data_IF_330565941232
#
_entry.id   IF_330565941232
#
_cell.length_a   1.000
_cell.length_b   1.000
_cell.length_c   1.000
_cell.angle_alpha   90.00
_cell.angle_beta   90.00
_cell.angle_gamma   90.00
#
_symmetry.space_group_name_H-M   'P 1'
#
loop_
_entity.id
_entity.type
_entity.pdbx_description
1 polymer ?
#
# COMPACT_ATOMS: atom_id res chain seq x y z
N UNK A 1 31.10 -2.25 12.16
CA UNK A 1 30.10 -2.79 10.61
C UNK A 1 28.77 -3.08 10.37
N UNK A 2 28.03 -2.18 10.25
CA UNK A 2 26.12 -3.08 10.13
C UNK A 2 26.53 -3.45 8.66
N UNK A 3 25.90 -4.27 8.02
CA UNK A 3 26.05 -5.08 7.02
C UNK A 3 24.63 -4.36 6.36
N UNK A 4 25.21 -3.42 5.57
CA UNK A 4 24.01 -3.02 4.69
C UNK A 4 23.07 -4.33 3.89
N UNK A 5 22.46 -5.05 4.62
CA UNK A 5 21.79 -6.19 4.49
C UNK A 5 20.31 -5.69 4.13
N UNK A 6 19.68 -6.31 3.14
CA UNK A 6 18.16 -6.54 3.19
C UNK A 6 17.56 -6.89 4.34
N UNK A 7 16.41 -6.58 4.97
CA UNK A 7 15.87 -7.09 6.30
C UNK A 7 15.03 -8.29 5.78
N UNK A 8 14.22 -9.52 6.31
CA UNK A 8 13.12 -9.60 6.54
C UNK A 8 11.75 -9.26 6.31
N UNK A 9 12.15 -8.04 6.96
CA UNK A 9 10.95 -6.99 6.29
C UNK A 9 10.97 -6.50 4.46
N UNK A 10 11.92 -6.33 4.49
CA UNK A 10 12.18 -5.92 3.07
C UNK A 10 11.93 -7.20 2.23
N UNK A 11 12.37 -8.06 2.37
CA UNK A 11 11.66 -9.01 1.78
C UNK A 11 10.64 -9.82 1.45
N UNK A 12 9.46 -9.35 2.90
CA UNK A 12 8.42 -9.79 2.70
C UNK A 12 7.75 -8.71 2.09
N UNK A 13 7.77 -7.30 1.94
CA UNK A 13 7.33 -6.26 1.16
C UNK A 13 7.57 -6.92 -0.57
N UNK A 14 8.68 -7.11 -0.69
CA UNK A 14 9.07 -7.63 -1.87
C UNK A 14 7.92 -8.72 -2.78
N UNK A 15 7.53 -10.14 -1.55
CA UNK A 15 7.12 -10.68 -1.90
C UNK A 15 6.11 -10.62 -1.72
N UNK A 16 5.08 -9.80 -1.36
CA UNK A 16 3.72 -9.06 -1.29
C UNK A 16 3.35 -8.25 -2.42
N UNK A 17 4.27 -7.44 -2.74
CA UNK A 17 4.40 -6.65 -4.22
C UNK A 17 4.30 -7.30 -5.20
N UNK A 18 5.67 -8.77 -5.40
CA UNK A 18 5.54 -10.08 -6.21
C UNK A 18 3.91 -10.66 -6.47
N UNK A 19 3.20 -10.51 -5.11
CA UNK A 19 1.69 -11.63 -5.09
C UNK A 19 0.49 -10.32 -5.46
N UNK A 20 0.87 -9.26 -5.35
CA UNK A 20 -0.25 -7.89 -5.99
C UNK A 20 0.01 -8.31 -7.01
N UNK A 21 1.12 -7.87 -7.93
CA UNK A 21 1.78 -8.02 -9.28
C UNK A 21 0.84 -8.74 -10.04
N UNK A 22 1.41 -10.16 -9.69
CA UNK A 22 0.97 -11.39 -10.15
C UNK A 22 -0.74 -12.12 -9.80
N UNK A 23 -1.41 -11.18 -9.08
CA UNK A 23 -2.85 -11.49 -8.97
C UNK A 23 -3.36 -10.42 -9.90
N UNK A 24 -2.77 -8.99 -10.38
CA UNK A 24 -3.03 -8.06 -11.78
C UNK A 24 -3.06 -8.86 -13.07
N UNK A 25 -1.85 -9.20 -12.99
CA UNK A 25 -1.39 -9.28 -14.00
C UNK A 25 -2.23 -10.87 -14.79
N UNK A 26 -2.86 -11.63 -14.02
CA UNK A 26 -3.84 -12.60 -14.22
C UNK A 26 -5.22 -12.32 -14.43
N UNK A 27 -5.46 -10.81 -13.76
CA UNK A 27 -6.74 -10.60 -14.01
C UNK A 27 -7.14 -9.23 -15.13
N UNK A 28 -5.92 -9.21 -15.79
CA UNK A 28 -5.88 -8.62 -17.21
C UNK A 28 -6.65 -6.92 -16.50
N UNK A 29 -7.62 -6.76 -17.08
CA UNK A 29 -8.38 -5.43 -17.30
C UNK A 29 -9.25 -5.24 -15.60
N UNK A 30 -9.56 -6.53 -15.73
CA UNK A 30 -10.05 -6.89 -13.99
C UNK A 30 -9.42 -6.26 -13.14
N UNK A 31 -7.44 -6.39 -12.91
CA UNK A 31 -6.47 -6.03 -12.34
C UNK A 31 -6.56 -4.80 -12.12
N UNK A 32 -7.50 -3.72 -13.59
CA UNK A 32 -6.84 -2.66 -13.20
C UNK A 32 -8.15 -1.68 -12.58
N UNK A 33 -9.05 -2.38 -12.72
CA UNK A 33 -10.55 -2.02 -12.19
C UNK A 33 -10.06 -1.91 -10.78
N UNK A 34 -9.97 -3.29 -10.34
CA UNK A 34 -9.56 -3.46 -8.89
C UNK A 34 -8.77 -2.48 -8.17
N UNK A 35 -7.37 -2.10 -9.05
CA UNK A 35 -6.40 -1.48 -8.44
C UNK A 35 -6.68 0.28 -7.91
N UNK A 36 -7.79 0.65 -9.47
CA UNK A 36 -8.49 1.37 -9.37
C UNK A 36 -9.16 1.48 -7.99
N UNK A 37 -9.99 0.46 -8.15
CA UNK A 37 -10.71 0.96 -7.09
C UNK A 37 -10.07 0.88 -5.41
N UNK A 38 -9.47 0.24 -5.52
CA UNK A 38 -8.43 -0.11 -4.15
C UNK A 38 -7.74 1.43 -3.96
N UNK A 39 -7.17 2.53 -4.83
CA UNK A 39 -6.86 3.47 -4.82
C UNK A 39 -7.32 4.72 -4.63
N UNK A 40 -8.69 4.23 -4.66
CA UNK A 40 -9.55 5.41 -4.62
C UNK A 40 -10.38 4.89 -3.29
N UNK A 41 -10.87 3.91 -2.84
CA UNK A 41 -11.49 3.68 -1.68
C UNK A 41 -10.27 3.56 -0.25
N UNK A 42 -8.81 3.64 -0.66
CA UNK A 42 -8.23 3.96 0.63
C UNK A 42 -8.53 4.93 0.84
N UNK A 43 -8.13 6.70 0.34
CA UNK A 43 -7.64 7.59 1.05
C UNK A 43 -9.49 8.06 1.38
N UNK A 44 -10.44 7.77 1.02
CA UNK A 44 -11.40 8.27 1.27
C UNK A 44 -11.91 6.92 2.49
N UNK A 45 -10.72 6.03 3.22
CA UNK A 45 -11.31 5.20 4.29
C UNK A 45 -10.51 5.92 5.34
N UNK A 46 -9.29 6.29 4.62
CA UNK A 46 -8.68 7.05 6.13
C UNK A 46 -8.89 8.22 6.56
N UNK A 47 -9.08 9.25 5.50
CA UNK A 47 -10.39 10.30 5.68
C UNK A 47 -11.57 10.60 6.81
N UNK A 48 -12.22 9.07 6.57
CA UNK A 48 -13.43 8.75 7.18
C UNK A 48 -12.62 8.42 8.89
N UNK A 49 -11.78 7.35 8.99
CA UNK A 49 -10.97 7.23 9.92
C UNK A 49 -10.82 8.60 10.77
N UNK A 50 -10.29 9.63 9.81
CA UNK A 50 -9.70 10.78 10.89
C UNK A 50 -10.58 10.87 11.74
N UNK A 51 -11.87 11.03 11.07
CA UNK A 51 -13.07 11.68 11.64
C UNK A 51 -13.99 11.02 12.60
N UNK A 52 -13.90 9.88 12.12
CA UNK A 52 -14.84 8.84 13.15
C UNK A 52 -14.20 6.98 13.04
N UNK A 53 -13.37 6.58 13.77
CA UNK A 53 -12.73 5.46 13.50
C UNK A 53 -13.86 4.35 13.17
N UNK A 54 -15.04 4.80 14.39
CA UNK A 54 -16.17 3.80 14.30
C UNK A 54 -16.67 3.68 12.95
N UNK A 55 -16.75 4.34 12.46
CA UNK A 55 -17.74 4.54 10.91
C UNK A 55 -16.60 3.69 10.18
N UNK A 56 -15.55 4.27 9.98
CA UNK A 56 -14.52 3.86 9.09
C UNK A 56 -14.61 2.20 8.97
N UNK A 57 -14.44 2.09 10.30
CA UNK A 57 -14.27 0.24 9.55
C UNK A 57 -15.53 -0.65 8.72
N UNK A 58 -16.78 -0.30 9.71
CA UNK A 58 -17.93 -1.17 8.60
C UNK A 58 -17.67 -0.89 7.16
N UNK A 59 -17.52 1.08 7.09
CA UNK A 59 -17.09 1.50 5.24
C UNK A 59 -16.39 0.72 4.95
N UNK A 60 -15.47 0.05 5.52
CA UNK A 60 -13.60 -0.35 5.01
C UNK A 60 -14.64 -1.74 4.43
N UNK A 61 -14.57 -2.35 5.47
CA UNK A 61 -15.45 -3.87 5.25
C UNK A 61 -16.56 -3.65 3.92
N UNK A 62 -17.41 -2.79 3.83
CA UNK A 62 -18.48 -3.17 3.08
C UNK A 62 -17.93 -2.25 1.44
N UNK A 63 -17.08 -1.72 1.80
CA UNK A 63 -16.56 -0.82 0.20
C UNK A 63 -15.42 -2.20 -0.19
N UNK A 64 -14.57 -2.88 0.69
CA UNK A 64 -13.54 -3.91 0.44
C UNK A 64 -14.22 -4.76 -0.27
N UNK A 65 -15.79 -5.49 0.21
CA UNK A 65 -16.48 -6.59 -0.09
C UNK A 65 -16.97 -5.94 -1.53
N UNK A 66 -17.76 -4.77 -1.93
CA UNK A 66 -18.15 -4.47 -2.72
C UNK A 66 -16.64 -4.05 -4.03
N UNK A 67 -15.71 -3.90 -3.87
CA UNK A 67 -14.56 -4.07 -4.98
C UNK A 67 -13.97 -5.58 -5.36
N UNK A 68 -14.21 -6.71 -4.56
CA UNK A 68 -14.15 -7.69 -5.17
C UNK A 68 -15.25 -8.04 -6.60
N UNK A 69 -16.56 -7.45 -6.64
CA UNK A 69 -17.04 -7.70 -7.40
C UNK A 69 -17.36 -7.09 -8.82
N UNK A 70 -16.01 -5.78 -8.76
CA UNK A 70 -15.61 -5.28 -9.83
C UNK A 70 -14.81 -5.89 -11.03
N UNK A 71 -14.06 -6.76 -10.96
CA UNK A 71 -13.33 -6.97 -11.61
C UNK A 71 -14.38 -8.16 -12.51
N UNK A 72 -15.55 -8.69 -11.98
CA UNK A 72 -16.91 -9.63 -12.67
C UNK A 72 -17.42 -8.38 -13.69
N UNK A 73 -17.93 -7.36 -13.32
CA UNK A 73 -18.26 -6.28 -13.88
C UNK A 73 -17.64 -5.88 -15.31
N UNK A 74 -16.19 -5.92 -15.15
CA UNK A 74 -15.70 -6.07 -16.59
C UNK A 74 -14.93 -7.10 -17.19
N UNK A 75 -15.28 -7.89 -16.63
CA UNK A 75 -15.53 -9.34 -17.55
C UNK A 75 -15.31 -9.88 -18.90
N UNK A 76 -16.81 -8.69 -19.06
CA UNK A 76 -17.15 -8.85 -20.92
C UNK A 76 -16.31 -7.45 -21.59
N UNK A 77 -15.04 -6.86 -20.98
CA UNK A 77 -14.13 -6.08 -22.14
C UNK A 77 -12.96 -7.28 -22.57
N UNK A 78 -13.54 -7.57 -23.97
CA UNK A 78 -12.37 -8.54 -24.79
C UNK A 78 -11.25 -7.25 -25.26
N UNK A 79 -10.47 -7.66 -25.06
CA UNK A 79 -9.01 -6.64 -25.47
C UNK A 79 -7.97 -7.72 -25.73
N UNK A 80 -7.33 -7.61 -26.64
CA UNK A 80 -6.15 -8.61 -27.06
C UNK A 80 -4.86 -9.07 -25.81
N UNK A 81 -4.65 -10.31 -25.80
CA UNK A 81 -4.22 -10.68 -24.48
C UNK A 81 -2.89 -10.15 -24.07
N UNK A 82 -1.99 -9.47 -25.15
CA UNK A 82 -1.13 -8.78 -25.39
C UNK A 82 -1.16 -7.35 -24.18
N UNK A 83 -1.82 -7.14 -24.46
CA UNK A 83 -3.02 -5.62 -24.01
C UNK A 83 -3.27 -5.94 -22.55
N UNK A 84 -4.34 -7.21 -22.46
CA UNK A 84 -4.38 -7.25 -20.89
C UNK A 84 -3.33 -7.76 -20.12
N UNK A 85 -2.28 -8.28 -20.06
CA UNK A 85 -1.07 -8.46 -19.43
C UNK A 85 -0.55 -7.29 -19.10
N UNK A 86 -0.19 -6.69 -20.38
CA UNK A 86 0.52 -5.23 -20.04
C UNK A 86 -0.40 -4.32 -18.93
N UNK A 87 -1.48 -4.20 -18.67
CA UNK A 87 -2.92 -3.49 -18.44
C UNK A 87 -2.12 -3.87 -17.37
N UNK A 88 -2.70 -5.70 -16.70
CA UNK A 88 -2.76 -6.31 -15.66
C UNK A 88 -1.10 -6.09 -14.89
N UNK A 89 -0.53 -5.84 -15.33
CA UNK A 89 0.91 -6.39 -15.45
C UNK A 89 1.33 -4.71 -14.54
N UNK A 90 0.88 -3.43 -14.85
CA UNK A 90 1.27 -1.69 -15.40
C UNK A 90 0.27 -1.35 -13.89
N UNK A 91 -1.00 -2.09 -13.13
CA UNK A 91 -1.74 -1.62 -12.17
C UNK A 91 -1.50 -2.57 -10.93
N UNK A 92 -0.84 -3.64 -11.38
CA UNK A 92 -0.48 -4.50 -10.20
C UNK A 92 0.90 -3.70 -9.66
N UNK A 93 2.03 -3.50 -10.19
CA UNK A 93 3.03 -3.09 -10.24
C UNK A 93 2.70 -1.75 -9.73
N UNK A 94 2.30 -0.87 -9.67
CA UNK A 94 1.45 0.35 -9.39
C UNK A 94 1.02 0.06 -7.89
N UNK A 95 -0.66 -0.97 -7.88
CA UNK A 95 -0.81 -0.87 -6.47
C UNK A 95 -0.34 -1.40 -5.86
N UNK A 96 0.82 -2.51 -5.81
CA UNK A 96 1.61 -3.19 -5.43
C UNK A 96 2.32 -2.42 -4.74
N UNK A 97 3.17 -1.37 -5.38
CA UNK A 97 4.05 -0.10 -5.01
C UNK A 97 3.27 0.47 -4.10
N UNK A 98 2.23 1.20 -3.75
CA UNK A 98 1.19 2.10 -2.92
C UNK A 98 1.27 0.79 -2.11
N UNK A 99 0.65 -0.44 -2.08
CA UNK A 99 0.57 -1.07 -0.53
C UNK A 99 1.97 -1.29 0.21
N UNK A 100 2.83 -1.22 -0.62
CA UNK A 100 4.17 -1.41 -0.19
C UNK A 100 4.76 -0.62 0.98
N UNK A 101 4.53 0.83 -0.26
CA UNK A 101 4.68 2.09 0.72
C UNK A 101 4.09 2.43 1.59
N UNK A 102 2.91 2.16 1.96
CA UNK A 102 1.94 2.16 3.38
C UNK A 102 2.24 1.13 4.10
N UNK A 103 3.08 0.31 3.89
CA UNK A 103 2.91 -0.84 5.16
C UNK A 103 4.44 -0.18 5.47
N UNK A 104 4.97 0.19 4.84
CA UNK A 104 6.34 0.53 5.18
C UNK A 104 6.48 1.89 5.88
N UNK A 105 5.83 2.50 5.79
CA UNK A 105 5.14 3.78 6.73
C UNK A 105 3.82 3.61 7.92
N UNK A 106 3.43 2.06 8.17
CA UNK A 106 2.35 2.36 8.67
C UNK A 106 2.32 2.01 10.23
N UNK A 107 3.87 2.18 10.61
CA UNK A 107 4.36 2.35 11.93
C UNK A 107 4.69 3.80 12.86
N UNK A 108 3.74 3.16 14.29
CA UNK A 108 3.69 4.58 14.85
C UNK A 108 5.03 5.52 14.80
N UNK A 109 5.18 6.93 14.67
CA UNK A 109 5.85 7.45 15.04
C UNK A 109 5.56 8.30 16.67
N UNK A 110 6.73 8.27 17.25
CA UNK A 110 6.95 8.70 18.70
C UNK A 110 8.21 9.14 19.24
N UNK A 111 7.70 10.76 19.97
CA UNK A 111 8.98 11.88 19.84
C UNK A 111 9.81 12.17 18.91
N UNK A 112 9.19 12.34 17.65
CA UNK A 112 9.62 12.52 16.45
C UNK A 112 10.55 11.27 15.79
N UNK A 113 10.88 10.15 15.95
CA UNK A 113 11.24 8.61 15.93
C UNK A 113 10.57 8.32 15.31
N UNK A 114 11.38 7.70 13.95
CA UNK A 114 10.64 6.51 13.35
C UNK A 114 11.41 5.24 13.01
N UNK A 115 10.95 4.03 13.09
CA UNK A 115 10.09 4.02 13.50
C UNK A 115 9.93 3.82 15.23
N UNK A 116 8.81 3.90 15.44
CA UNK A 116 8.75 4.16 16.78
C UNK A 116 9.72 3.28 17.97
N UNK A 117 10.44 4.12 19.42
CA UNK A 117 11.23 2.90 19.75
C UNK A 117 10.76 1.93 20.92
N UNK A 118 8.85 2.30 20.61
CA UNK A 118 8.55 1.20 21.75
C UNK A 118 8.16 -0.18 21.13
N UNK A 119 8.44 -0.16 19.67
CA UNK A 119 8.39 -1.71 18.91
C UNK A 119 9.23 -2.35 19.48
N UNK A 120 8.72 -3.64 19.11
CA UNK A 120 9.43 -4.74 20.01
C UNK A 120 11.07 -4.66 19.44
N UNK A 121 12.00 -5.37 19.78
CA UNK A 121 13.41 -4.80 19.38
C UNK A 121 13.67 -5.75 17.75
N UNK A 122 13.14 -6.93 17.67
CA UNK A 122 13.06 -7.36 16.17
C UNK A 122 12.55 -6.51 15.07
N UNK A 123 11.12 -6.32 14.84
CA UNK A 123 10.94 -5.28 14.37
C UNK A 123 11.18 -3.45 14.27
N UNK A 124 11.90 -3.24 15.40
CA UNK A 124 12.24 -2.16 15.38
C UNK A 124 13.92 -1.95 14.59
N UNK A 125 14.23 -3.01 14.75
CA UNK A 125 15.98 -3.39 13.80
C UNK A 125 15.52 -3.81 12.10
N UNK A 126 14.47 -4.62 12.03
CA UNK A 126 13.74 -4.32 10.46
C UNK A 126 13.46 -3.52 9.88
N UNK A 127 12.67 -2.76 10.63
CA UNK A 127 12.15 -1.70 9.92
C UNK A 127 12.74 0.10 9.71
N UNK A 128 13.34 -0.01 11.02
CA UNK A 128 14.69 1.19 11.23
C UNK A 128 15.72 0.46 10.40
N UNK A 129 16.57 -0.31 9.77
CA UNK A 129 17.24 -1.06 8.93
C UNK A 129 16.74 -1.04 7.39
N UNK A 130 15.50 -0.98 6.98
CA UNK A 130 14.60 -1.73 5.79
C UNK A 130 15.77 -0.81 4.85
N UNK A 131 16.27 -1.51 3.74
CA UNK A 131 16.50 -0.14 2.67
C UNK A 131 15.58 0.06 1.87
N UNK A 132 14.28 -0.69 1.73
CA UNK A 132 13.26 0.07 1.12
C UNK A 132 13.34 1.29 2.01
N UNK A 133 12.60 1.44 2.98
CA UNK A 133 12.44 2.66 4.17
C UNK A 133 13.80 3.91 3.35
N UNK A 134 14.89 3.42 3.69
CA UNK A 134 15.95 4.59 2.74
C UNK A 134 15.48 4.98 1.37
N UNK A 135 15.52 4.18 0.55
CA UNK A 135 14.80 4.57 -0.64
C UNK A 135 13.20 5.43 -0.93
N UNK A 136 12.43 5.49 0.11
CA UNK A 136 11.38 6.12 0.05
C UNK A 136 11.34 7.11 1.06
N UNK A 137 12.65 7.46 1.90
CA UNK A 137 12.57 8.54 2.70
C UNK A 137 12.49 9.79 2.36
N UNK A 138 12.62 10.13 1.39
CA UNK A 138 12.15 11.32 0.34
C UNK A 138 10.97 11.64 0.38
N UNK A 139 9.70 10.61 0.66
CA UNK A 139 8.33 10.49 0.97
C UNK A 139 8.53 10.95 2.17
N UNK A 140 8.90 11.62 2.86
CA UNK A 140 9.00 12.09 4.34
C UNK A 140 8.49 14.18 3.94
N UNK A 141 9.54 14.07 3.30
CA UNK A 141 9.45 16.01 2.43
C UNK A 141 8.43 16.14 1.20
N UNK A 142 8.16 14.96 0.77
CA UNK A 142 6.30 14.88 -0.08
C UNK A 142 5.34 16.34 0.03
N UNK A 143 4.70 16.15 -1.00
CA UNK A 143 3.71 17.36 -0.73
C UNK A 143 2.63 16.42 0.63
N UNK A 144 1.75 17.68 1.43
CA UNK A 144 1.02 17.05 2.31
C UNK A 144 0.07 16.03 1.79
N UNK A 145 -0.54 16.26 0.81
CA UNK A 145 -1.89 14.95 0.40
C UNK A 145 -1.09 13.48 0.12
N UNK A 146 0.82 13.83 -0.46
CA UNK A 146 1.21 12.52 -0.30
C UNK A 146 1.27 11.84 0.92
N UNK A 147 1.87 12.96 2.09
CA UNK A 147 1.83 12.29 3.64
C UNK A 147 1.01 11.89 3.57
N UNK A 148 -0.27 12.72 3.80
CA UNK A 148 -1.98 12.30 4.37
C UNK A 148 -2.38 10.83 3.79
N UNK A 149 -1.44 10.43 2.72
CA UNK A 149 -1.88 9.16 1.91
C UNK A 149 -1.17 7.99 2.33
N UNK A 150 -0.06 8.17 2.87
CA UNK A 150 1.33 7.39 3.22
C UNK A 150 1.69 6.85 4.71
N UNK A 151 1.63 8.28 5.48
CA UNK A 151 1.42 8.66 7.15
C UNK A 151 0.78 9.42 7.64
N UNK A 152 -0.33 8.69 7.91
CA UNK A 152 -1.65 9.37 8.41
C UNK A 152 -1.23 10.28 9.71
N UNK A 153 -0.60 9.45 10.40
CA UNK A 153 -0.13 9.76 12.21
C UNK A 153 0.69 10.97 12.24
N UNK A 154 1.57 11.66 11.06
CA UNK A 154 2.26 12.55 11.38
C UNK A 154 1.20 13.69 10.38
N UNK A 155 0.41 13.79 10.07
CA UNK A 155 -0.69 14.89 9.85
C UNK A 155 -1.70 14.80 10.80
N UNK A 156 -1.75 14.37 11.48
CA UNK A 156 -2.69 14.62 12.86
C UNK A 156 -2.18 15.42 13.35
N UNK A 157 -3.29 16.98 13.65
CA UNK A 157 -2.99 17.85 14.41
C UNK A 157 -2.90 17.73 16.02
#
# INVERSE_FOLDING_TARGET
>A
METLGITWFDAALVALWAGVFTLCLRRGVGGVAWALALLVIWPLITFLSARNAVLALPAALILGWLVTWLPRAVAHVRLPEAVQWVLGGLSGAVLGLAVTIALLFSFPIRLGTYPSSDLPPSLYRAVGNSYLLRQFSGLWQGPELLQRYVMPDRVRP
#
